data_IF_413398202870
#
_entry.id   IF_413398202870
#
_cell.length_a   1.000
_cell.length_b   1.000
_cell.length_c   1.000
_cell.angle_alpha   90.00
_cell.angle_beta   90.00
_cell.angle_gamma   90.00
#
_symmetry.space_group_name_H-M   'P 1'
#
loop_
_entity.id
_entity.type
_entity.pdbx_description
1 polymer ?
#
# COMPACT_ATOMS: atom_id res chain seq x y z
N UNK A 1 24.53 5.24 -13.00
CA UNK A 1 23.35 4.86 -13.37
C UNK A 1 22.31 4.19 -12.14
N UNK A 2 21.17 4.90 -11.83
CA UNK A 2 20.48 4.05 -11.21
C UNK A 2 20.25 2.78 -11.21
N UNK A 3 20.26 1.80 -9.96
CA UNK A 3 19.59 0.80 -9.89
C UNK A 3 19.09 0.24 -8.71
N UNK A 4 18.04 -0.85 -9.09
CA UNK A 4 16.59 -0.93 -7.94
C UNK A 4 17.08 -2.65 -7.74
N UNK A 5 16.47 -2.88 -6.57
CA UNK A 5 16.35 -4.26 -6.54
C UNK A 5 14.62 -4.77 -6.50
N UNK A 6 14.50 -5.32 -6.88
CA UNK A 6 13.01 -5.85 -7.27
C UNK A 6 12.86 -7.94 -6.78
N UNK A 7 11.95 -8.15 -5.92
CA UNK A 7 11.77 -9.25 -5.54
C UNK A 7 11.31 -10.07 -6.84
N UNK A 8 9.96 -9.53 -7.41
CA UNK A 8 9.71 -10.22 -8.89
C UNK A 8 8.66 -9.33 -9.29
N UNK A 9 8.10 -10.05 -10.22
CA UNK A 9 7.03 -9.17 -10.96
C UNK A 9 5.67 -10.01 -11.41
N UNK A 10 4.88 -9.36 -10.95
CA UNK A 10 3.30 -9.88 -11.51
C UNK A 10 2.51 -9.25 -12.55
N UNK A 11 2.40 -10.05 -13.85
CA UNK A 11 1.91 -9.13 -15.10
C UNK A 11 0.30 -9.21 -15.29
N UNK A 12 -0.22 -9.79 -14.16
CA UNK A 12 -1.90 -9.90 -14.21
C UNK A 12 -2.35 -9.31 -13.03
N UNK A 13 -2.21 -8.26 -11.99
CA UNK A 13 -2.35 -8.13 -10.92
C UNK A 13 -3.92 -7.38 -11.35
N UNK A 14 -5.07 -8.07 -10.58
CA UNK A 14 -6.60 -7.41 -10.70
C UNK A 14 -6.92 -6.84 -9.22
N UNK A 15 -6.11 -6.84 -8.12
CA UNK A 15 -6.61 -6.40 -7.09
C UNK A 15 -5.44 -5.48 -6.35
N UNK A 16 -4.58 -5.05 -6.88
CA UNK A 16 -3.42 -3.56 -6.95
C UNK A 16 -4.03 -2.31 -7.26
N UNK A 17 -5.39 -1.85 -7.47
CA UNK A 17 -5.06 -0.56 -8.42
C UNK A 17 -6.67 -0.90 -9.23
N UNK A 18 -6.82 0.17 -10.29
CA UNK A 18 -7.53 0.08 -11.26
C UNK A 18 -7.27 -0.58 -12.27
N UNK A 19 -7.94 -1.47 -12.87
CA UNK A 19 -7.84 -2.59 -14.66
C UNK A 19 -6.88 -3.56 -13.69
N UNK A 20 -6.25 -3.98 -15.23
CA UNK A 20 -5.11 -5.17 -15.27
C UNK A 20 -4.09 -4.28 -14.56
N UNK A 21 -2.87 -5.04 -13.86
CA UNK A 21 -2.10 -4.31 -13.88
C UNK A 21 -0.37 -5.05 -13.56
N UNK A 22 0.27 -4.43 -14.16
CA UNK A 22 1.79 -5.31 -13.77
C UNK A 22 2.73 -4.51 -12.39
N UNK A 23 2.29 -6.07 -11.43
CA UNK A 23 2.77 -5.04 -10.05
C UNK A 23 4.24 -5.90 -10.02
N UNK A 24 5.16 -4.41 -9.37
CA UNK A 24 6.26 -4.61 -9.33
C UNK A 24 7.02 -4.90 -7.99
N UNK A 25 7.16 -5.70 -6.87
CA UNK A 25 7.61 -5.96 -6.03
C UNK A 25 9.60 -5.75 -5.56
N UNK A 26 9.32 -4.61 -4.64
CA UNK A 26 10.46 -3.43 -4.33
C UNK A 26 10.76 -4.74 -3.24
N UNK A 27 12.00 -5.08 -2.83
CA UNK A 27 12.83 -4.80 -2.31
C UNK A 27 13.16 -4.37 -0.78
N UNK A 28 13.09 -4.33 0.29
CA UNK A 28 13.18 -3.64 1.72
C UNK A 28 11.87 -3.39 2.37
N UNK A 29 11.65 -3.34 3.55
CA UNK A 29 10.74 -2.55 4.40
C UNK A 29 11.19 -1.95 5.69
N UNK A 30 10.86 -1.09 6.24
CA UNK A 30 11.29 -0.67 7.74
C UNK A 30 10.36 -1.22 8.69
N UNK A 31 8.84 -1.62 8.34
CA UNK A 31 8.07 -2.49 9.31
C UNK A 31 8.56 -3.85 9.23
N UNK A 32 7.60 -4.40 9.94
CA UNK A 32 7.68 -5.51 10.39
C UNK A 32 6.90 -6.17 11.08
N UNK A 33 5.10 -5.79 10.61
CA UNK A 33 4.51 -5.96 10.14
C UNK A 33 3.90 -7.68 10.33
N UNK A 34 3.02 -7.79 12.05
CA UNK A 34 2.53 -9.30 12.23
C UNK A 34 2.31 -10.28 11.42
N UNK A 35 1.41 -9.41 10.61
CA UNK A 35 0.87 -9.90 9.34
C UNK A 35 1.58 -10.35 8.10
N UNK A 36 2.77 -9.93 7.85
CA UNK A 36 2.88 -9.54 7.18
C UNK A 36 3.45 -10.87 5.86
N UNK A 37 2.84 -10.93 4.27
CA UNK A 37 2.55 -11.97 3.65
C UNK A 37 4.11 -12.23 2.92
N UNK A 38 4.69 -11.08 2.87
CA UNK A 38 5.77 -11.13 2.13
C UNK A 38 7.35 -10.85 2.92
N UNK A 39 7.41 -11.30 4.10
CA UNK A 39 8.90 -11.32 4.58
C UNK A 39 10.18 -11.39 3.94
N UNK A 40 10.28 -11.96 3.01
CA UNK A 40 11.01 -12.57 1.67
C UNK A 40 11.74 -11.11 1.32
N UNK A 41 10.91 -10.00 1.30
CA UNK A 41 10.71 -8.42 0.78
C UNK A 41 11.11 -7.73 1.67
N UNK A 42 11.80 -8.66 3.16
CA UNK A 42 12.56 -7.11 4.13
C UNK A 42 13.58 -7.01 4.07
N UNK A 43 14.51 -7.82 3.90
CA UNK A 43 16.22 -7.22 3.42
C UNK A 43 16.57 -6.59 1.82
N UNK A 44 16.83 -5.29 2.04
CA UNK A 44 17.22 -4.37 0.87
C UNK A 44 17.84 -4.97 -0.34
N UNK A 45 18.87 -5.40 0.68
CA UNK A 45 20.01 -6.08 -0.07
C UNK A 45 19.55 -8.13 -1.01
N UNK A 46 18.21 -8.18 -1.32
CA UNK A 46 17.88 -9.28 -1.21
C UNK A 46 17.30 -9.34 -2.94
N UNK A 47 16.68 -10.13 -3.53
CA UNK A 47 16.01 -10.16 -4.89
C UNK A 47 16.77 -9.62 -5.66
N UNK A 48 16.76 -9.67 -7.33
CA UNK A 48 17.46 -8.80 -8.38
C UNK A 48 17.37 -7.77 -8.87
N UNK A 49 18.80 -7.71 -8.81
CA UNK A 49 19.75 -5.58 -9.17
C UNK A 49 18.95 -5.57 -10.83
N UNK A 50 18.38 -4.18 -11.24
CA UNK A 50 17.55 -4.03 -12.15
C UNK A 50 17.22 -2.16 -12.38
N UNK A 51 17.81 -2.48 -13.67
CA UNK A 51 17.96 -0.38 -13.84
C UNK A 51 16.38 0.02 -14.49
N UNK A 52 16.43 1.15 -13.80
CA UNK A 52 14.60 1.47 -14.40
C UNK A 52 14.09 1.35 -15.84
N UNK A 53 15.36 1.29 -16.72
CA UNK A 53 14.98 1.45 -18.62
C UNK A 53 14.92 -0.13 -18.59
N UNK A 54 15.61 -1.27 -18.20
CA UNK A 54 15.07 -2.51 -18.13
C UNK A 54 13.90 -3.14 -17.81
N UNK A 55 13.37 -2.20 -16.20
CA UNK A 55 12.00 -2.38 -15.65
C UNK A 55 11.35 -2.60 -16.41
N UNK A 56 11.11 -0.86 -16.95
CA UNK A 56 10.31 -0.43 -17.98
C UNK A 56 10.20 -0.67 -19.55
N UNK A 57 11.28 -1.58 -19.76
CA UNK A 57 11.10 -2.21 -21.32
C UNK A 57 10.32 -3.34 -20.89
N UNK A 58 10.46 -4.04 -19.92
CA UNK A 58 9.47 -5.51 -19.54
C UNK A 58 7.88 -4.63 -19.49
N UNK A 59 7.43 -3.81 -18.75
CA UNK A 59 6.65 -3.67 -18.64
C UNK A 59 5.10 -2.75 -19.36
N UNK A 60 6.32 -1.84 -20.54
CA UNK A 60 5.79 -1.55 -22.00
C UNK A 60 5.16 -2.71 -22.73
N UNK A 61 5.54 -3.77 -22.69
CA UNK A 61 4.56 -4.84 -23.33
C UNK A 61 3.55 -5.14 -23.12
N UNK A 62 2.93 -5.05 -21.95
CA UNK A 62 1.51 -4.63 -21.26
C UNK A 62 0.88 -3.89 -21.24
N UNK A 63 1.47 -2.72 -21.89
CA UNK A 63 0.03 -1.48 -23.10
C UNK A 63 -1.32 -2.08 -23.41
N UNK A 64 -0.90 -2.61 -23.96
CA UNK A 64 -2.56 -3.11 -24.61
C UNK A 64 -3.23 -3.72 -23.97
N UNK A 65 -2.78 -4.15 -23.07
CA UNK A 65 -4.36 -4.54 -21.59
C UNK A 65 -4.30 -3.19 -20.43
N UNK A 66 -3.39 -2.23 -20.30
CA UNK A 66 -3.86 -1.17 -19.54
C UNK A 66 -4.59 0.03 -20.47
N UNK A 67 -4.15 0.00 -21.73
CA UNK A 67 -5.12 0.88 -22.09
C UNK A 67 -7.09 0.60 -22.71
N UNK A 68 -7.05 -1.50 -22.18
CA UNK A 68 -8.77 -1.48 -22.66
C UNK A 68 -9.41 -1.90 -21.41
N UNK A 69 -7.93 -1.75 -19.66
CA UNK A 69 -9.06 -2.04 -18.57
C UNK A 69 -9.09 -0.94 -17.75
N UNK A 70 -8.35 0.53 -18.10
CA UNK A 70 -7.63 1.46 -17.55
C UNK A 70 -6.95 1.08 -16.40
N UNK A 71 -6.07 0.31 -16.58
CA UNK A 71 -4.84 -0.61 -15.53
C UNK A 71 -3.56 0.06 -15.97
N UNK A 72 -2.15 -0.46 -15.42
CA UNK A 72 -1.47 0.44 -15.60
C UNK A 72 -0.19 -0.70 -14.45
N UNK A 73 0.81 0.42 -14.23
CA UNK A 73 1.80 -0.25 -12.97
C UNK A 73 1.40 0.05 -11.59
N UNK A 74 1.82 -1.13 -11.12
CA UNK A 74 1.73 -0.94 -9.26
C UNK A 74 3.23 -1.25 -9.12
N UNK A 75 3.78 -0.27 -8.20
CA UNK A 75 5.05 -0.24 -7.33
C UNK A 75 4.58 -0.63 -5.94
N UNK A 76 4.73 -2.29 -6.07
CA UNK A 76 4.86 -2.58 -4.35
C UNK A 76 6.11 -3.22 -3.81
N UNK A 77 5.60 -4.26 -2.87
CA UNK A 77 6.55 -5.39 -2.20
C UNK A 77 6.87 -5.40 -1.12
N UNK A 78 7.97 -5.24 -0.55
CA UNK A 78 8.29 -4.45 1.30
C UNK A 78 7.59 -3.15 1.48
N UNK A 79 8.19 -2.38 0.59
CA UNK A 79 7.73 -0.55 0.69
C UNK A 79 8.65 -0.07 -0.32
N UNK A 80 7.81 0.45 -1.36
CA UNK A 80 8.67 1.31 -2.33
C UNK A 80 10.07 1.93 -2.21
N UNK A 81 8.94 2.92 -1.29
CA UNK A 81 9.83 4.10 -1.00
C UNK A 81 11.37 4.02 0.31
N UNK A 82 11.41 2.60 0.04
CA UNK A 82 13.09 2.37 0.74
C UNK A 82 13.92 2.39 -0.54
N UNK A 83 13.81 2.66 -1.60
CA UNK A 83 14.71 2.31 -2.76
C UNK A 83 13.83 3.95 -3.67
N UNK A 84 14.09 5.03 -2.87
CA UNK A 84 13.36 6.32 -4.05
C UNK A 84 14.04 6.95 -5.03
N UNK A 85 14.78 7.16 -4.95
CA UNK A 85 15.77 7.24 -6.15
C UNK A 85 15.50 6.33 -7.28
N UNK A 86 15.32 5.22 -7.44
CA UNK A 86 15.00 3.96 -8.46
C UNK A 86 13.81 4.17 -8.52
N UNK A 87 12.47 4.38 -7.77
CA UNK A 87 11.12 4.64 -7.85
C UNK A 87 10.74 5.97 -8.88
N UNK A 88 11.53 7.37 -8.38
CA UNK A 88 11.44 7.86 -8.83
C UNK A 88 11.99 7.98 -10.61
N UNK A 89 12.73 7.42 -10.83
CA UNK A 89 13.60 7.53 -12.57
C UNK A 89 12.48 6.35 -13.11
N UNK A 90 11.56 5.27 -12.63
CA UNK A 90 10.59 4.02 -13.07
C UNK A 90 9.75 4.89 -13.03
N UNK A 91 9.03 6.47 -12.51
CA UNK A 91 7.64 6.55 -12.69
C UNK A 91 8.14 8.02 -13.40
N UNK A 92 8.82 8.49 -13.52
CA UNK A 92 9.43 9.20 -14.68
C UNK A 92 9.22 8.45 -15.81
N UNK A 93 9.80 7.54 -16.26
CA UNK A 93 9.74 6.95 -17.29
C UNK A 93 8.01 6.08 -17.67
N UNK A 94 7.86 5.58 -16.80
CA UNK A 94 5.94 5.42 -16.43
C UNK A 94 5.53 6.74 -17.47
N UNK A 95 5.81 7.91 -17.13
CA UNK A 95 4.76 9.00 -17.20
C UNK A 95 5.13 9.14 -19.04
N UNK A 96 6.50 9.42 -19.16
CA UNK A 96 6.92 9.33 -21.13
C UNK A 96 6.40 8.39 -21.66
N UNK A 97 5.75 7.34 -21.11
CA UNK A 97 5.84 6.26 -21.51
C UNK A 97 3.52 5.96 -21.73
N UNK A 98 3.47 7.30 -20.96
CA UNK A 98 1.42 6.92 -20.71
C UNK A 98 1.30 5.96 -20.32
N UNK A 99 2.17 5.76 -19.17
CA UNK A 99 1.27 4.35 -18.07
C UNK A 99 0.94 4.70 -16.75
N UNK A 100 -0.68 4.38 -16.58
CA UNK A 100 -0.57 5.08 -15.57
C UNK A 100 0.07 4.16 -13.93
N UNK A 101 0.24 5.11 -13.27
CA UNK A 101 0.96 4.66 -12.00
C UNK A 101 0.75 4.82 -10.97
N UNK A 102 0.81 3.47 -10.04
CA UNK A 102 0.04 3.58 -8.47
C UNK A 102 1.15 3.26 -7.82
N UNK A 103 1.41 3.25 -6.29
CA UNK A 103 2.33 3.56 -5.50
C UNK A 103 1.47 2.54 -4.21
N UNK A 104 2.21 1.35 -3.81
CA UNK A 104 1.49 0.72 -2.85
C UNK A 104 2.58 0.69 -1.93
N UNK A 105 2.35 1.80 -0.74
CA UNK A 105 3.06 1.58 0.33
C UNK A 105 2.06 2.02 2.07
N UNK A 106 2.95 2.09 2.95
CA UNK A 106 2.62 1.95 3.96
C UNK A 106 2.90 3.70 4.85
N UNK A 107 3.58 4.27 3.63
CA UNK A 107 4.67 5.50 4.27
C UNK A 107 5.45 5.59 5.17
N UNK A 108 6.34 4.42 5.18
CA UNK A 108 7.38 3.96 5.76
C UNK A 108 8.86 3.90 5.02
N UNK A 109 9.41 4.88 4.15
CA UNK A 109 10.49 4.88 3.47
C UNK A 109 11.81 6.20 3.92
N UNK A 110 12.45 6.26 2.97
CA UNK A 110 13.45 7.58 2.93
C UNK A 110 13.70 8.14 2.10
N UNK A 111 13.68 9.52 2.75
CA UNK A 111 13.79 10.94 1.82
C UNK A 111 12.56 11.70 1.83
N UNK A 112 12.59 12.46 0.53
CA UNK A 112 11.38 13.42 0.57
C UNK A 112 10.56 12.94 -0.75
N UNK A 113 9.21 12.90 -0.41
CA UNK A 113 8.25 12.02 -1.41
C UNK A 113 7.58 13.04 -2.00
N UNK A 114 8.11 14.50 -2.66
CA UNK A 114 7.14 15.29 -3.36
C UNK A 114 7.34 15.09 -4.88
N UNK A 115 8.82 14.66 -5.05
CA UNK A 115 8.79 14.40 -6.59
C UNK A 115 7.90 13.17 -6.84
N UNK A 116 8.25 11.97 -5.67
CA UNK A 116 7.49 10.48 -6.19
C UNK A 116 6.24 10.88 -6.51
N UNK A 117 5.62 11.42 -5.68
CA UNK A 117 3.93 11.80 -5.78
C UNK A 117 3.31 12.61 -6.65
N UNK A 118 4.52 13.34 -7.39
CA UNK A 118 4.36 14.40 -8.24
C UNK A 118 3.78 13.56 -9.60
N UNK A 119 4.72 11.88 -9.81
CA UNK A 119 4.47 11.13 -10.82
C UNK A 119 3.96 9.47 -10.80
N UNK A 120 3.02 10.14 -9.49
CA UNK A 120 2.06 8.67 -9.15
C UNK A 120 0.54 9.38 -9.32
N UNK A 121 -0.30 8.97 -9.93
CA UNK A 121 -1.61 9.02 -10.28
C UNK A 121 -2.10 8.38 -8.90
N UNK A 122 -2.20 7.51 -8.39
CA UNK A 122 -2.86 6.62 -7.49
C UNK A 122 -1.70 5.60 -6.39
N UNK A 123 -2.30 6.28 -4.93
CA UNK A 123 -1.32 5.87 -4.07
C UNK A 123 -2.48 4.73 -3.23
N UNK A 124 -1.95 3.46 -3.16
CA UNK A 124 -2.72 2.28 -2.48
C UNK A 124 -1.75 2.59 -0.65
N UNK A 125 -2.94 3.31 -0.22
CA UNK A 125 -2.21 3.57 1.27
C UNK A 125 -2.49 2.55 2.14
N UNK A 126 -1.35 1.67 3.03
CA UNK A 126 -1.91 0.89 4.09
C UNK A 126 -2.04 1.38 5.27
N UNK A 127 -3.16 2.19 5.97
CA UNK A 127 -3.21 2.36 7.16
C UNK A 127 -3.30 1.23 8.42
N UNK A 128 -1.88 1.12 9.15
CA UNK A 128 -2.09 -0.08 9.63
C UNK A 128 -2.66 -0.32 10.87
N UNK A 129 -2.89 0.76 12.07
CA UNK A 129 -3.26 1.02 13.09
C UNK A 129 -3.53 2.05 13.44
N UNK A 130 -4.95 2.72 14.31
CA UNK A 130 -5.23 4.12 14.83
C UNK A 130 -4.48 4.87 16.04
N UNK A 131 -3.47 4.06 16.23
CA UNK A 131 -2.64 4.86 17.53
C UNK A 131 -1.27 4.48 17.14
N UNK A 132 -0.31 4.90 18.19
CA UNK A 132 1.07 5.27 17.78
C UNK A 132 1.74 3.63 18.34
N UNK A 133 0.66 3.94 20.15
CA UNK A 133 1.49 2.25 20.27
C UNK A 133 1.01 0.83 19.93
N UNK A 134 -0.39 1.19 18.88
CA UNK A 134 -0.93 0.45 18.39
C UNK A 134 0.33 -0.09 16.87
N UNK A 135 0.88 0.80 15.93
CA UNK A 135 1.45 1.10 15.82
C UNK A 135 2.65 0.31 15.84
N UNK A 136 3.38 0.70 16.77
CA UNK A 136 4.59 -0.23 17.49
C UNK A 136 4.56 -1.75 17.62
N UNK A 137 3.12 -1.92 18.60
CA UNK A 137 2.96 -3.56 18.52
C UNK A 137 2.75 -4.44 17.41
N UNK A 138 2.26 -3.41 16.58
CA UNK A 138 1.52 -4.24 15.42
C UNK A 138 2.86 -4.53 14.08
N UNK A 139 3.36 -3.29 14.01
CA UNK A 139 4.48 -3.22 12.95
C UNK A 139 5.93 -2.94 13.01
N UNK A 140 6.04 -2.69 14.74
CA UNK A 140 7.53 -2.25 15.44
C UNK A 140 7.98 -1.01 15.15
N UNK A 141 7.24 -0.08 14.46
CA UNK A 141 7.47 1.82 14.29
C UNK A 141 6.41 2.14 14.65
N UNK A 142 6.42 3.66 15.20
CA UNK A 142 5.77 4.37 15.39
C UNK A 142 5.15 5.42 14.59
N UNK A 143 4.11 5.49 14.39
CA UNK A 143 3.45 6.84 13.47
C UNK A 143 4.09 7.67 12.46
N UNK A 144 5.62 8.16 12.88
CA UNK A 144 6.56 9.03 12.76
C UNK A 144 6.93 9.73 10.81
N UNK A 145 7.14 8.45 10.36
CA UNK A 145 7.37 7.98 9.04
C UNK A 145 5.73 8.64 8.32
N UNK A 146 4.77 7.65 8.53
CA UNK A 146 3.57 7.82 7.57
C UNK A 146 2.94 9.26 7.85
N UNK A 147 3.30 10.29 9.42
CA UNK A 147 3.17 11.83 9.09
C UNK A 147 3.69 12.74 8.28
N UNK A 148 5.02 11.80 7.95
CA UNK A 148 5.74 12.90 7.15
C UNK A 148 5.19 12.37 5.87
N UNK A 149 5.11 11.45 5.05
CA UNK A 149 4.56 11.09 4.10
C UNK A 149 2.86 11.35 3.48
N UNK A 150 1.99 11.36 4.99
CA UNK A 150 0.84 12.34 4.77
C UNK A 150 1.11 13.62 4.73
N UNK A 151 1.44 14.22 5.02
CA UNK A 151 2.46 15.74 4.78
C UNK A 151 2.42 16.16 3.28
N UNK A 152 3.42 15.05 2.69
CA UNK A 152 3.66 15.33 1.33
C UNK A 152 2.62 14.69 0.58
N UNK A 153 1.48 14.08 0.61
CA UNK A 153 0.55 13.92 0.29
C UNK A 153 -0.73 14.27 -0.12
N UNK A 154 -0.99 15.26 1.20
CA UNK A 154 -1.69 16.52 0.95
C UNK A 154 -1.55 17.43 0.13
N UNK A 155 -0.04 17.98 -0.30
CA UNK A 155 0.85 19.14 -0.93
C UNK A 155 0.30 18.53 -2.49
N UNK A 156 0.45 16.80 -3.20
CA UNK A 156 0.36 16.27 -4.03
C UNK A 156 -0.72 16.07 -5.05
N UNK A 157 -1.15 15.77 -5.99
CA UNK A 157 -2.68 15.38 -6.63
C UNK A 157 -2.86 14.04 -6.86
N UNK A 158 -1.79 12.91 -6.20
CA UNK A 158 -2.37 11.84 -6.23
C UNK A 158 -3.49 11.53 -5.72
N UNK A 159 -4.70 10.55 -6.68
CA UNK A 159 -5.69 9.75 -5.72
C UNK A 159 -4.99 9.08 -5.13
N UNK A 160 -6.09 8.91 -4.25
CA UNK A 160 -5.83 7.74 -2.68
C UNK A 160 -6.89 6.64 -2.71
N UNK A 161 -6.66 5.16 -2.47
CA UNK A 161 -7.24 4.05 -2.22
C UNK A 161 -6.68 3.39 -0.47
N UNK A 162 -7.44 3.90 -0.08
CA UNK A 162 -7.10 3.43 1.74
C UNK A 162 -7.32 1.96 1.73
N UNK A 163 -6.57 1.18 2.22
CA UNK A 163 -6.61 -0.03 2.30
C UNK A 163 -6.20 -0.62 3.96
N UNK A 164 -6.62 -1.23 4.81
CA UNK A 164 -6.78 -1.66 6.48
C UNK A 164 -6.76 -3.05 6.53
N UNK A 165 -6.03 -3.98 7.17
CA UNK A 165 -6.47 -5.46 7.08
C UNK A 165 -7.06 -5.59 8.54
N UNK A 166 -7.87 -6.13 8.65
CA UNK A 166 -8.90 -6.24 9.78
C UNK A 166 -8.49 -7.85 10.44
N UNK A 167 -7.82 -7.70 11.78
CA UNK A 167 -7.11 -9.16 12.37
C UNK A 167 -8.09 -9.16 13.44
N UNK A 168 -8.42 -10.26 13.53
CA UNK A 168 -9.34 -10.77 14.96
C UNK A 168 -8.43 -10.82 16.16
N UNK A 169 -9.47 -9.69 17.14
CA UNK A 169 -8.84 -9.82 18.57
C UNK A 169 -7.85 -8.52 18.19
N UNK A 170 -7.52 -7.74 17.20
CA UNK A 170 -6.53 -6.39 17.30
C UNK A 170 -7.10 -5.25 16.60
N UNK A 171 -7.80 -5.54 15.11
CA UNK A 171 -8.69 -4.30 14.36
C UNK A 171 -9.87 -4.75 14.06
N UNK A 172 -10.33 -5.66 14.49
CA UNK A 172 -11.41 -6.15 14.09
C UNK A 172 -12.80 -5.48 15.39
N UNK A 173 -12.59 -4.62 15.86
CA UNK A 173 -13.82 -4.05 16.22
C UNK A 173 -14.79 -3.04 15.61
N UNK A 174 -15.76 -2.35 15.95
CA UNK A 174 -16.44 -1.65 15.63
C UNK A 174 -15.95 -0.10 15.73
N UNK A 175 -15.45 -0.06 17.27
CA UNK A 175 -14.20 0.80 17.95
C UNK A 175 -13.43 1.07 16.96
N UNK A 176 -12.05 0.63 16.45
CA UNK A 176 -10.93 0.83 15.67
C UNK A 176 -11.53 1.11 14.36
N UNK A 177 -12.48 0.56 14.14
CA UNK A 177 -13.09 1.07 12.35
C UNK A 177 -13.84 2.34 12.40
N UNK A 178 -14.10 2.55 13.29
CA UNK A 178 -14.77 4.17 13.53
C UNK A 178 -13.03 5.05 13.61
N UNK A 179 -12.48 4.85 14.42
CA UNK A 179 -11.13 5.63 14.76
C UNK A 179 -10.51 5.55 13.07
N UNK A 180 -10.60 4.32 12.35
CA UNK A 180 -9.81 4.36 11.36
C UNK A 180 -10.43 5.28 9.81
N UNK A 181 -11.88 5.37 10.11
CA UNK A 181 -12.71 6.74 9.22
C UNK A 181 -12.70 7.69 9.61
N UNK A 182 -12.44 8.27 11.23
CA UNK A 182 -11.93 9.42 12.04
C UNK A 182 -10.57 9.59 11.15
N UNK A 183 -9.32 8.91 11.23
CA UNK A 183 -7.72 9.26 10.47
C UNK A 183 -8.49 9.42 9.28
N UNK A 184 -8.94 8.87 8.23
CA UNK A 184 -9.34 8.98 6.58
C UNK A 184 -9.29 10.01 6.77
N UNK A 185 -10.43 10.52 7.34
CA UNK A 185 -11.67 12.27 7.32
C UNK A 185 -10.17 13.07 7.73
N UNK A 186 -9.69 13.25 8.58
CA UNK A 186 -9.10 14.28 8.99
C UNK A 186 -7.88 14.48 7.95
N UNK A 187 -6.61 12.96 7.93
CA UNK A 187 -5.52 13.15 7.16
C UNK A 187 -5.15 12.65 6.01
N UNK A 188 -5.80 12.35 5.20
CA UNK A 188 -5.93 11.56 4.21
C UNK A 188 -6.77 11.97 3.00
N UNK A 189 -6.08 12.89 2.06
CA UNK A 189 -6.65 13.64 1.05
C UNK A 189 -7.32 12.76 0.31
N UNK A 190 -7.98 13.56 -0.70
CA UNK A 190 -8.42 12.85 -2.47
C UNK A 190 -9.15 11.27 -2.33
N UNK A 191 -9.16 11.10 -1.38
CA UNK A 191 -10.20 9.42 -1.37
C UNK A 191 -10.98 8.92 -2.04
N UNK A 192 -10.31 7.68 -2.56
CA UNK A 192 -11.92 7.37 -3.99
C UNK A 192 -12.12 6.46 -3.42
N UNK A 193 -11.31 5.42 -2.62
CA UNK A 193 -12.15 4.23 -2.16
C UNK A 193 -11.11 3.67 -0.95
N UNK A 194 -12.33 3.27 0.27
CA UNK A 194 -11.18 2.45 1.15
C UNK A 194 -11.86 0.88 1.23
N UNK A 195 -10.85 0.13 1.48
CA UNK A 195 -10.91 -1.28 1.83
C UNK A 195 -10.58 -2.08 2.54
N UNK A 196 -11.38 -2.86 3.38
CA UNK A 196 -11.26 -3.61 4.49
C UNK A 196 -10.52 -5.18 3.77
N UNK A 197 -9.30 -5.13 4.66
CA UNK A 197 -9.12 -6.95 3.75
C UNK A 197 -9.11 -7.63 5.00
N UNK A 198 -9.71 -9.23 5.06
CA UNK A 198 -9.11 -10.09 5.71
C UNK A 198 -8.15 -10.63 5.79
N UNK A 199 -7.67 -10.73 7.13
CA UNK A 199 -6.79 -11.55 8.20
C UNK A 199 -6.63 -12.83 7.28
N UNK A 200 -5.93 -13.28 6.30
CA UNK A 200 -5.68 -14.68 6.26
C UNK A 200 -3.97 -15.31 6.13
N UNK A 201 -3.88 -16.75 5.96
CA UNK A 201 -2.35 -16.98 6.48
C UNK A 201 -1.80 -17.72 5.48
N UNK A 202 -2.37 -17.01 4.49
CA UNK A 202 -1.27 -17.62 2.82
C UNK A 202 0.26 -17.02 2.80
N UNK A 203 0.60 -16.05 3.84
CA UNK A 203 2.24 -15.80 3.92
C UNK A 203 2.92 -16.47 4.87
N UNK A 204 2.07 -17.47 5.83
CA UNK A 204 2.99 -18.08 6.62
C UNK A 204 3.43 -19.40 6.73
N UNK A 205 4.00 -19.91 5.29
CA UNK A 205 4.96 -20.66 4.86
C UNK A 205 6.59 -19.71 4.92
N UNK A 206 6.41 -19.01 4.18
CA UNK A 206 7.77 -18.15 3.96
C UNK A 206 8.02 -17.90 5.62
N UNK A 207 7.84 -17.66 6.65
CA UNK A 207 8.36 -17.85 7.82
C UNK A 207 9.10 -18.97 7.90
N UNK A 208 8.35 -19.97 7.96
CA UNK A 208 9.23 -21.19 8.14
C UNK A 208 10.11 -21.55 7.21
N UNK A 209 10.01 -21.26 6.41
CA UNK A 209 11.15 -21.17 5.15
C UNK A 209 12.23 -20.17 5.46
N UNK A 210 12.12 -19.00 5.60
CA UNK A 210 13.31 -17.70 6.69
C UNK A 210 13.48 -18.19 8.20
N UNK A 211 13.00 -19.17 8.38
CA UNK A 211 13.25 -19.14 10.20
C UNK A 211 12.86 -18.36 10.94
N UNK A 212 12.07 -17.25 10.61
CA UNK A 212 11.46 -16.50 11.18
C UNK A 212 10.13 -16.77 12.41
N UNK A 213 9.75 -16.62 13.72
CA UNK A 213 8.56 -16.85 14.23
C UNK A 213 7.58 -16.18 13.71
N UNK A 214 6.50 -17.01 13.09
CA UNK A 214 5.07 -16.30 13.14
C UNK A 214 4.27 -15.84 14.46
N UNK A 215 4.45 -14.13 14.46
CA UNK A 215 4.03 -13.37 15.63
C UNK A 215 2.33 -13.97 15.45
N UNK A 216 1.47 -14.04 14.31
CA UNK A 216 0.32 -14.17 14.86
C UNK A 216 -0.30 -15.15 14.93
N UNK A 217 0.57 -16.78 15.47
CA UNK A 217 0.74 -17.90 15.06
C UNK A 217 -0.82 -18.26 16.30
N UNK A 218 -1.55 -19.16 15.75
CA UNK A 218 -2.93 -19.72 16.17
C UNK A 218 -3.78 -18.61 16.41
N UNK A 219 -3.96 -17.39 15.41
CA UNK A 219 -4.71 -16.60 15.05
C UNK A 219 -5.87 -17.07 13.82
N UNK A 220 -6.91 -17.13 13.61
CA UNK A 220 -7.39 -17.88 13.14
C UNK A 220 -7.87 -16.40 11.58
N UNK A 221 -8.08 -17.21 10.27
CA UNK A 221 -8.38 -16.16 9.56
C UNK A 221 -9.84 -15.03 9.44
N UNK A 222 -9.24 -14.08 9.02
CA UNK A 222 -10.73 -13.55 9.33
C UNK A 222 -11.73 -13.80 8.70
N UNK A 223 -13.19 -13.70 9.53
CA UNK A 223 -14.22 -13.70 8.88
C UNK A 223 -15.01 -12.83 7.89
N UNK A 224 -15.45 -13.52 6.78
CA UNK A 224 -15.44 -12.59 5.53
C UNK A 224 -16.66 -11.36 5.34
N UNK A 225 -17.91 -12.50 6.27
CA UNK A 225 -18.96 -11.88 6.48
C UNK A 225 -18.93 -10.56 7.45
N UNK A 226 -18.26 -10.88 8.42
CA UNK A 226 -18.00 -9.98 9.62
C UNK A 226 -16.64 -8.53 8.70
N UNK A 227 -16.26 -9.01 7.92
CA UNK A 227 -15.06 -8.21 7.24
C UNK A 227 -15.97 -7.09 6.29
N UNK A 228 -17.15 -8.04 5.71
CA UNK A 228 -18.52 -7.19 5.11
C UNK A 228 -19.22 -6.08 5.93
N UNK A 229 -19.52 -7.02 7.00
CA UNK A 229 -20.19 -5.75 8.06
C UNK A 229 -19.56 -4.60 8.56
N UNK A 230 -18.02 -4.62 8.61
CA UNK A 230 -17.04 -3.63 8.93
C UNK A 230 -16.76 -2.94 7.69
N UNK A 231 -17.15 -3.41 6.17
CA UNK A 231 -16.74 -2.61 5.33
C UNK A 231 -17.93 -1.69 4.69
N UNK A 232 -19.16 -2.15 5.05
CA UNK A 232 -20.63 -1.33 5.10
C UNK A 232 -20.36 -0.32 6.17
N UNK A 233 -20.48 -0.45 7.28
CA UNK A 233 -20.05 0.90 8.40
C UNK A 233 -19.22 1.63 8.18
N UNK A 234 -17.76 1.91 7.51
CA UNK A 234 -17.00 2.32 7.03
C UNK A 234 -17.42 3.12 6.40
N UNK A 235 -17.92 2.60 4.89
CA UNK A 235 -18.60 3.47 3.73
C UNK A 235 -19.34 4.18 4.69
N UNK A 236 -20.61 3.65 5.76
CA UNK A 236 -21.67 4.69 6.11
C UNK A 236 -20.72 6.20 6.84
N UNK A 237 -19.97 5.78 7.26
CA UNK A 237 -19.16 6.64 8.66
C UNK A 237 -18.32 7.66 7.39
N UNK A 238 -18.07 7.48 6.44
CA UNK A 238 -17.82 8.08 5.55
C UNK A 238 -18.12 9.03 4.50
N UNK A 239 -19.60 8.52 4.08
CA UNK A 239 -20.56 9.52 3.35
C UNK A 239 -21.44 10.67 4.53
N UNK A 240 -21.51 10.01 5.70
CA UNK A 240 -22.01 11.60 6.31
C UNK A 240 -21.32 12.60 6.73
N UNK A 241 -20.24 12.33 6.61
CA UNK A 241 -18.89 13.39 6.26
C UNK A 241 -19.32 14.52 5.15
N UNK A 242 -19.25 13.70 4.14
CA UNK A 242 -19.64 14.69 3.04
C UNK A 242 -20.71 15.69 2.71
N UNK A 243 -21.62 14.53 3.36
CA UNK A 243 -22.80 15.78 3.62
C UNK A 243 -23.22 16.83 4.63
N UNK A 244 -21.96 16.65 5.60
CA UNK A 244 -22.15 17.45 6.70
C UNK A 244 -21.34 19.27 6.01
N UNK A 245 -20.02 18.52 4.90
CA UNK A 245 -19.56 19.72 4.50
C UNK A 245 -20.10 20.19 3.83
N UNK A 246 -20.96 19.53 2.58
CA UNK A 246 -22.15 20.77 1.78
C UNK A 246 -23.31 21.11 2.31
N UNK A 247 -23.53 21.21 3.37
CA UNK A 247 -24.55 21.56 4.61
C UNK A 247 -23.80 23.11 4.86
N UNK A 248 -22.69 23.46 5.33
CA UNK A 248 -21.97 24.34 5.62
C UNK A 248 -21.70 25.36 4.24
N UNK A 249 -21.19 25.31 3.93
CA UNK A 249 -21.03 25.95 2.44
C UNK A 249 -21.67 27.40 2.00
#
# INVERSE_FOLDING_TARGET
MVKGRIHSIESMGLVDGPGVRVVVFLQGCKLRCAYCHNPDTWKLNGGTEITPEELIEKIVRFKPYFSRSGGGVTFSGGDPLMQPQFLLECLKLCRLNGIHTALDTSGFGNGDYTEILEYTDLVLLDIKQTSSKGYVNLTGRNTSDLNIFLEALRKSKSRVWVRHVVVPGITDSVEHITKIAEIINEEVPRVDKVQLLPYHVLGVSKYEELGIPYRLKGVEPMNKDKTNELQLLINDLLKTNETSESQTA
#
